data_IF_465200893009
#
_entry.id   IF_465200893009
#
_cell.length_a   1.000
_cell.length_b   1.000
_cell.length_c   1.000
_cell.angle_alpha   90.00
_cell.angle_beta   90.00
_cell.angle_gamma   90.00
#
_symmetry.space_group_name_H-M   'P 1'
#
loop_
_entity.id
_entity.type
_entity.pdbx_description
1 polymer ?
#
# COMPACT_ATOMS: atom_id res chain seq x y z
N UNK A 1 -42.14 25.57 -76.95
CA UNK A 1 -40.47 25.12 -76.45
C UNK A 1 -40.99 25.36 -75.22
N UNK A 2 -41.56 24.92 -74.29
CA UNK A 2 -40.72 23.57 -73.20
C UNK A 2 -40.15 24.07 -72.21
N UNK A 3 -41.25 23.99 -71.40
CA UNK A 3 -41.10 23.94 -69.73
C UNK A 3 -40.19 22.77 -68.89
N UNK A 4 -38.79 23.14 -69.07
CA UNK A 4 -38.21 22.12 -68.09
C UNK A 4 -38.27 22.08 -66.93
N UNK A 5 -38.56 21.04 -66.11
CA UNK A 5 -38.82 20.64 -64.92
C UNK A 5 -37.61 20.00 -64.36
N UNK A 6 -36.74 20.75 -63.76
CA UNK A 6 -35.82 20.17 -63.30
C UNK A 6 -36.06 19.85 -61.52
N UNK A 7 -36.27 18.63 -61.62
CA UNK A 7 -36.57 17.63 -60.89
C UNK A 7 -35.45 17.40 -59.82
N UNK A 8 -35.57 18.38 -58.65
CA UNK A 8 -34.24 17.98 -57.46
C UNK A 8 -34.98 16.52 -56.72
N UNK A 9 -33.71 15.57 -56.77
CA UNK A 9 -33.59 14.45 -56.56
C UNK A 9 -32.94 14.27 -54.77
N UNK A 10 -34.10 14.53 -54.17
CA UNK A 10 -33.72 14.60 -52.25
C UNK A 10 -32.97 13.35 -52.31
N UNK A 11 -31.80 12.65 -52.09
CA UNK A 11 -31.56 11.55 -51.44
C UNK A 11 -32.03 11.62 -50.33
N UNK A 12 -32.98 10.88 -50.00
CA UNK A 12 -33.67 10.49 -48.43
C UNK A 12 -32.54 9.33 -47.61
N UNK A 13 -31.40 9.73 -47.44
CA UNK A 13 -30.75 9.45 -45.82
C UNK A 13 -31.57 8.69 -45.25
N UNK A 14 -31.81 7.11 -45.04
CA UNK A 14 -32.37 6.63 -44.14
C UNK A 14 -31.62 7.04 -42.81
N UNK A 15 -32.54 7.21 -41.93
CA UNK A 15 -32.10 7.25 -40.35
C UNK A 15 -32.27 5.91 -39.27
N UNK A 16 -31.55 5.23 -39.32
CA UNK A 16 -31.62 4.30 -38.85
C UNK A 16 -31.21 4.75 -37.28
N UNK A 17 -32.27 4.81 -36.90
CA UNK A 17 -32.34 5.23 -34.98
C UNK A 17 -32.26 3.94 -34.19
N UNK A 18 -30.83 3.93 -33.59
CA UNK A 18 -30.94 3.33 -32.61
C UNK A 18 -32.59 3.02 -31.49
N UNK A 19 -32.62 1.42 -31.34
CA UNK A 19 -33.84 1.14 -30.23
C UNK A 19 -33.75 1.39 -28.93
N UNK A 20 -35.02 1.90 -28.10
CA UNK A 20 -34.91 1.97 -26.58
C UNK A 20 -34.22 1.20 -25.77
N UNK A 21 -34.66 -0.22 -26.78
CA UNK A 21 -34.34 -1.69 -25.46
C UNK A 21 -32.85 -1.76 -26.33
N UNK A 22 -31.92 -1.54 -27.06
CA UNK A 22 -30.30 -1.36 -27.39
C UNK A 22 -29.78 -0.50 -26.52
N UNK A 23 -30.39 0.76 -26.45
CA UNK A 23 -30.04 1.26 -25.17
C UNK A 23 -30.16 0.41 -24.08
N UNK A 24 -31.37 0.54 -23.60
CA UNK A 24 -32.00 0.00 -22.41
C UNK A 24 -30.65 -0.93 -21.81
N UNK A 25 -30.78 -2.63 -22.68
CA UNK A 25 -29.84 -3.25 -22.45
C UNK A 25 -27.94 -2.73 -22.14
N UNK A 26 -28.09 -1.75 -22.73
CA UNK A 26 -26.13 -1.97 -22.76
C UNK A 26 -25.38 -0.62 -21.55
N UNK A 27 -27.21 0.29 -21.26
CA UNK A 27 -26.62 1.17 -19.41
C UNK A 27 -26.81 -0.50 -18.66
N UNK A 28 -27.44 -0.99 -18.81
CA UNK A 28 -27.70 -2.68 -17.66
C UNK A 28 -26.60 -3.28 -17.72
N UNK A 29 -25.90 -3.72 -19.33
CA UNK A 29 -24.45 -4.25 -18.94
C UNK A 29 -23.63 -3.14 -18.17
N UNK A 30 -23.56 -2.24 -18.64
CA UNK A 30 -22.04 -1.16 -17.80
C UNK A 30 -22.62 -1.21 -16.44
N UNK A 31 -23.50 -1.11 -15.69
CA UNK A 31 -24.41 -1.01 -14.63
C UNK A 31 -23.54 -1.86 -13.87
N UNK A 32 -24.20 -3.18 -14.27
CA UNK A 32 -23.83 -4.86 -13.64
C UNK A 32 -21.93 -4.25 -13.59
N UNK A 33 -21.72 -4.03 -14.96
CA UNK A 33 -19.66 -4.53 -15.12
C UNK A 33 -18.98 -3.83 -14.20
N UNK A 34 -19.57 -1.97 -14.21
CA UNK A 34 -19.09 -1.33 -13.51
C UNK A 34 -19.28 -1.66 -11.40
N UNK A 35 -20.39 -2.24 -11.27
CA UNK A 35 -20.24 -2.96 -9.80
C UNK A 35 -19.60 -4.25 -9.53
N UNK A 36 -19.11 -4.79 -10.44
CA UNK A 36 -18.04 -5.50 -9.97
C UNK A 36 -16.52 -5.38 -9.89
N UNK A 37 -16.65 -4.14 -10.97
CA UNK A 37 -14.98 -3.79 -11.11
C UNK A 37 -14.94 -2.69 -9.75
N UNK A 38 -16.04 -1.93 -8.98
CA UNK A 38 -15.48 -1.83 -7.44
C UNK A 38 -15.01 -2.33 -6.87
N UNK A 39 -16.01 -3.37 -6.56
CA UNK A 39 -15.35 -4.57 -5.76
C UNK A 39 -14.02 -4.95 -6.02
N UNK A 40 -14.06 -5.65 -6.88
CA UNK A 40 -12.57 -6.18 -7.32
C UNK A 40 -11.26 -5.04 -7.33
N UNK A 41 -11.22 -3.90 -7.32
CA UNK A 41 -10.47 -2.65 -7.31
C UNK A 41 -9.81 -2.53 -5.84
N UNK A 42 -10.65 -2.32 -5.10
CA UNK A 42 -10.53 -2.04 -3.23
C UNK A 42 -9.83 -3.64 -3.15
N UNK A 43 -9.61 -4.89 -3.31
CA UNK A 43 -9.21 -5.15 -3.29
C UNK A 43 -7.37 -5.88 -3.70
N UNK A 44 -7.55 -5.08 -4.83
CA UNK A 44 -5.97 -5.54 -5.38
C UNK A 44 -5.19 -3.66 -5.09
N UNK A 45 -5.83 -2.86 -5.07
CA UNK A 45 -5.17 -1.53 -4.14
C UNK A 45 -4.58 -2.06 -2.96
N UNK A 46 -5.44 -2.88 -1.87
CA UNK A 46 -5.09 -3.23 -0.40
C UNK A 46 -3.45 -4.25 -0.70
N UNK A 47 -3.74 -4.73 -1.73
CA UNK A 47 -2.63 -6.01 -1.89
C UNK A 47 -1.44 -5.42 -2.77
N UNK A 48 -1.07 -4.40 -3.57
CA UNK A 48 -0.73 -3.34 -4.20
C UNK A 48 0.19 -3.09 -2.62
N UNK A 49 -0.72 -2.36 -2.09
CA UNK A 49 0.12 -1.56 -1.08
C UNK A 49 0.79 -2.47 -0.19
N UNK A 50 0.03 -3.62 0.47
CA UNK A 50 1.04 -4.49 0.86
C UNK A 50 1.80 -5.12 0.62
N UNK A 51 2.03 -5.34 -0.69
CA UNK A 51 3.45 -6.02 -1.43
C UNK A 51 4.74 -4.90 -1.22
N UNK A 52 4.47 -3.66 -1.45
CA UNK A 52 4.74 -2.37 -1.31
C UNK A 52 5.61 -1.97 -0.21
N UNK A 53 4.37 -2.32 0.91
CA UNK A 53 5.69 -2.32 2.59
C UNK A 53 6.38 -3.88 2.81
N UNK A 54 5.60 -4.61 2.48
CA UNK A 54 6.25 -6.21 2.51
C UNK A 54 7.88 -5.94 1.91
N UNK A 55 7.59 -5.41 0.59
CA UNK A 55 8.97 -5.76 0.18
C UNK A 55 9.86 -3.96 0.85
N UNK A 56 9.87 -3.13 1.15
CA UNK A 56 10.10 -2.52 1.23
C UNK A 56 11.10 -2.31 3.08
N UNK A 57 10.07 -3.51 3.73
CA UNK A 57 10.33 -4.53 5.03
C UNK A 57 11.74 -5.17 5.00
N UNK A 58 11.62 -6.45 3.77
CA UNK A 58 12.56 -7.52 3.43
C UNK A 58 14.01 -6.70 2.88
N UNK A 59 14.03 -5.70 2.40
CA UNK A 59 15.04 -4.68 2.02
C UNK A 59 15.79 -4.19 3.38
N UNK A 60 14.70 -3.61 4.25
CA UNK A 60 15.47 -3.13 5.45
C UNK A 60 16.24 -4.42 6.29
N UNK A 61 15.03 -5.42 6.32
CA UNK A 61 15.60 -6.45 7.34
C UNK A 61 17.18 -7.02 6.26
N UNK A 62 17.61 -6.96 4.91
CA UNK A 62 19.09 -7.30 4.31
C UNK A 62 20.02 -6.79 4.64
N UNK A 63 19.69 -5.46 4.68
CA UNK A 63 20.40 -4.51 5.11
C UNK A 63 20.68 -4.58 6.61
N UNK A 64 19.83 -4.80 7.64
CA UNK A 64 20.33 -4.71 9.47
C UNK A 64 20.87 -6.24 9.17
N UNK A 65 20.41 -6.94 8.16
CA UNK A 65 21.45 -8.19 8.68
C UNK A 65 23.11 -7.92 8.00
N UNK A 66 23.49 -6.74 6.60
CA UNK A 66 24.22 -6.55 6.76
C UNK A 66 25.25 -5.81 7.78
N UNK A 67 24.18 -4.91 8.15
CA UNK A 67 24.95 -4.12 9.22
C UNK A 67 25.39 -5.23 10.92
N UNK A 68 24.67 -5.83 10.93
CA UNK A 68 25.03 -6.73 11.89
C UNK A 68 26.24 -7.72 11.77
N UNK A 69 26.01 -8.48 10.30
CA UNK A 69 27.21 -9.16 9.92
C UNK A 69 29.12 -8.05 9.88
N UNK A 70 28.64 -6.88 10.02
CA UNK A 70 30.08 -5.81 10.05
C UNK A 70 30.18 -5.35 11.41
N UNK A 71 29.02 -5.27 11.75
CA UNK A 71 29.28 -4.26 13.44
C UNK A 71 28.61 -5.38 14.46
N UNK A 72 28.88 -6.38 14.40
CA UNK A 72 28.26 -7.51 15.53
C UNK A 72 27.33 -7.17 16.54
N UNK A 73 26.40 -6.58 16.06
CA UNK A 73 25.06 -6.35 16.78
C UNK A 73 24.16 -5.44 15.55
N UNK A 74 22.64 -5.34 15.50
CA UNK A 74 22.12 -4.66 15.03
C UNK A 74 21.90 -3.14 15.59
N UNK A 75 21.65 -2.08 15.09
CA UNK A 75 21.49 -0.68 15.78
C UNK A 75 20.15 -0.75 16.79
N UNK A 76 21.21 0.51 17.62
CA UNK A 76 20.36 0.48 19.35
C UNK A 76 18.96 1.11 18.95
N UNK A 77 19.08 2.20 18.07
CA UNK A 77 17.92 3.15 17.86
C UNK A 77 16.97 2.43 17.59
N UNK A 78 15.49 2.30 18.40
CA UNK A 78 14.40 2.22 17.72
C UNK A 78 14.26 3.44 16.02
N UNK A 79 13.23 3.25 15.12
CA UNK A 79 12.72 3.55 13.87
C UNK A 79 12.01 3.07 13.52
N UNK A 80 11.24 3.86 12.69
CA UNK A 80 10.02 3.90 12.03
C UNK A 80 11.29 3.53 10.51
N UNK A 81 10.51 2.56 9.68
CA UNK A 81 11.26 2.42 8.23
C UNK A 81 10.95 3.24 6.96
N UNK A 82 12.15 4.21 6.31
CA UNK A 82 11.60 4.54 6.17
C UNK A 82 11.96 6.14 6.08
N UNK A 83 12.28 7.24 4.94
CA UNK A 83 12.88 8.31 5.17
C UNK A 83 12.40 9.42 6.46
N UNK A 84 12.91 10.75 6.63
CA UNK A 84 12.47 11.43 7.42
C UNK A 84 10.97 11.76 7.42
N UNK A 85 10.26 12.26 5.94
CA UNK A 85 9.42 12.41 4.93
C UNK A 85 8.98 11.57 5.07
N UNK A 86 8.81 10.18 5.35
CA UNK A 86 7.77 9.12 5.00
C UNK A 86 6.71 8.76 5.07
N UNK A 87 6.03 9.68 7.09
CA UNK A 87 4.85 9.84 7.41
C UNK A 87 4.63 11.52 7.80
N UNK A 88 3.48 11.23 6.99
CA UNK A 88 2.38 12.53 7.23
C UNK A 88 2.11 12.90 8.55
N UNK A 89 2.06 13.67 8.85
CA UNK A 89 1.16 14.37 10.18
C UNK A 89 2.67 14.91 11.15
N UNK A 90 2.40 13.65 12.07
CA UNK A 90 3.23 13.97 13.32
C UNK A 90 4.81 13.27 13.33
N UNK A 91 4.61 12.44 11.36
CA UNK A 91 5.79 11.36 11.49
C UNK A 91 6.11 10.41 12.15
N UNK A 92 4.39 10.04 12.53
CA UNK A 92 4.59 8.63 13.30
C UNK A 92 4.35 7.24 12.55
N UNK A 93 4.72 6.00 13.15
CA UNK A 93 4.26 5.45 12.57
C UNK A 93 3.61 4.06 13.41
N UNK A 94 3.56 4.21 14.75
CA UNK A 94 3.37 3.24 16.22
C UNK A 94 2.79 4.37 17.05
N UNK A 95 1.78 3.98 17.94
CA UNK A 95 1.07 4.55 19.09
C UNK A 95 2.23 5.52 19.74
N UNK A 96 2.17 7.06 19.66
CA UNK A 96 2.75 7.71 20.17
C UNK A 96 4.02 8.54 19.80
N UNK A 97 4.06 9.81 19.99
CA UNK A 97 5.16 10.51 19.71
C UNK A 97 6.68 10.12 19.72
N UNK A 98 6.97 9.28 20.09
CA UNK A 98 8.17 8.15 20.11
C UNK A 98 8.25 7.87 19.06
N UNK A 99 7.58 6.72 18.47
CA UNK A 99 7.81 5.83 17.31
C UNK A 99 7.70 6.97 16.24
N UNK A 100 8.82 7.48 16.09
CA UNK A 100 9.31 8.32 14.62
C UNK A 100 10.49 8.08 13.57
N UNK A 101 10.95 8.36 12.43
CA UNK A 101 12.27 7.68 12.39
C UNK A 101 13.43 8.48 12.40
N UNK A 102 13.99 7.53 13.00
CA UNK A 102 15.32 8.30 14.18
C UNK A 102 16.29 8.60 12.69
N UNK A 103 17.13 9.68 13.11
CA UNK A 103 17.77 10.40 12.35
C UNK A 103 19.20 9.19 12.69
N UNK A 104 19.74 9.13 14.16
CA UNK A 104 20.98 8.28 14.12
C UNK A 104 20.72 7.16 13.31
N UNK A 105 19.41 6.44 13.43
CA UNK A 105 18.85 5.49 13.00
C UNK A 105 19.15 5.12 11.45
N UNK A 106 18.84 6.19 10.43
CA UNK A 106 19.11 5.90 9.29
C UNK A 106 20.49 6.07 9.05
N UNK A 107 21.52 7.20 10.27
CA UNK A 107 22.84 7.99 9.78
C UNK A 107 23.61 6.55 9.50
N UNK A 108 23.38 5.32 10.85
CA UNK A 108 24.01 4.00 11.14
C UNK A 108 23.78 3.20 9.99
N UNK A 109 22.28 3.15 9.58
CA UNK A 109 22.48 2.18 8.22
C UNK A 109 22.24 3.18 6.48
N UNK A 110 23.03 3.92 6.69
CA UNK A 110 23.05 4.79 5.55
C UNK A 110 24.20 4.27 4.42
N UNK A 111 25.01 3.23 5.22
CA UNK A 111 25.57 2.79 4.21
C UNK A 111 25.50 1.30 3.79
N UNK A 112 24.66 0.64 4.33
CA UNK A 112 24.05 -0.90 3.83
C UNK A 112 22.85 -0.47 2.97
N UNK A 113 22.10 0.38 3.01
CA UNK A 113 20.76 0.82 2.51
C UNK A 113 20.67 2.20 1.92
N UNK A 114 20.52 2.86 0.33
CA UNK A 114 20.75 3.98 -0.24
C UNK A 114 19.93 3.66 -1.35
N UNK A 115 18.99 4.18 -1.94
CA UNK A 115 18.05 5.06 -0.98
C UNK A 115 17.29 4.04 -0.35
N UNK A 116 16.66 4.88 0.94
CA UNK A 116 15.86 4.20 2.22
C UNK A 116 14.42 3.68 1.45
N UNK A 117 13.98 2.35 1.02
CA UNK A 117 13.11 1.64 1.15
C UNK A 117 11.51 2.64 1.66
N UNK A 118 10.93 2.84 1.07
CA UNK A 118 9.10 3.35 1.72
C UNK A 118 8.06 2.13 1.39
N UNK A 119 7.42 2.39 2.91
CA UNK A 119 6.28 1.14 2.85
C UNK A 119 5.25 2.31 2.77
N UNK A 120 4.28 1.56 2.46
CA UNK A 120 2.86 2.05 2.42
C UNK A 120 2.42 2.65 3.65
N UNK A 121 1.79 4.30 3.50
CA UNK A 121 1.88 4.39 4.73
C UNK A 121 -0.12 5.19 5.27
N UNK A 122 -0.80 3.67 4.76
CA UNK A 122 -2.24 3.43 4.60
C UNK A 122 -2.52 2.99 6.24
N UNK A 123 -3.48 3.88 6.68
CA UNK A 123 -3.91 3.19 8.45
C UNK A 123 -4.55 2.12 8.72
N UNK A 124 -4.48 1.44 9.54
CA UNK A 124 -4.61 0.02 9.71
C UNK A 124 -5.68 0.33 10.78
N UNK A 125 -6.20 1.47 11.83
CA UNK A 125 -6.36 1.88 12.29
C UNK A 125 -7.26 3.15 12.80
N UNK A 126 -7.58 4.03 11.54
CA UNK A 126 -7.95 5.35 11.64
C UNK A 126 -8.56 5.78 12.56
N UNK A 127 -9.48 4.72 13.49
CA UNK A 127 -10.55 5.57 14.56
C UNK A 127 -9.57 5.87 15.78
N UNK A 128 -9.24 4.67 16.56
CA UNK A 128 -8.84 4.63 17.33
C UNK A 128 -6.88 5.24 17.60
N UNK A 129 -6.45 4.57 16.36
CA UNK A 129 -5.29 4.80 16.62
C UNK A 129 -4.51 5.26 15.05
N UNK A 130 -4.73 6.24 14.97
CA UNK A 130 -4.36 6.95 12.94
C UNK A 130 -3.19 6.74 12.75
N UNK A 131 -1.90 6.84 13.38
CA UNK A 131 -0.24 6.88 13.54
C UNK A 131 0.01 5.13 13.16
N UNK A 132 -0.66 4.28 13.19
CA UNK A 132 -0.57 3.05 12.99
C UNK A 132 -0.63 2.23 11.70
N UNK A 133 0.94 2.77 10.69
CA UNK A 133 1.25 2.26 9.27
C UNK A 133 2.57 2.21 9.38
N UNK A 134 2.74 1.72 8.02
CA UNK A 134 4.22 1.39 7.26
C UNK A 134 4.75 0.14 8.25
N UNK A 135 5.74 0.59 8.67
CA UNK A 135 6.76 -0.68 9.31
C UNK A 135 7.67 -0.08 10.43
N UNK A 136 8.25 -0.88 11.27
CA UNK A 136 9.37 -0.25 12.10
C UNK A 136 10.22 -1.47 12.73
N UNK A 137 11.11 -1.20 13.01
CA UNK A 137 12.45 -1.64 13.83
C UNK A 137 12.31 -0.93 15.47
N UNK A 138 12.63 -1.94 15.94
CA UNK A 138 12.04 -2.30 17.07
C UNK A 138 13.16 -2.73 18.58
N UNK A 139 14.26 -2.72 19.38
CA UNK A 139 14.85 -2.87 20.46
C UNK A 139 14.22 -3.50 21.45
N UNK A 140 14.00 -4.48 22.00
CA UNK A 140 13.20 -4.59 23.29
C UNK A 140 14.26 -4.41 24.54
N UNK A 141 14.54 -3.92 25.90
CA UNK A 141 14.80 -3.78 26.88
C UNK A 141 15.64 -4.95 27.45
N UNK A 142 14.92 -6.28 26.62
CA UNK A 142 15.97 -7.60 26.67
C UNK A 142 17.24 -7.85 25.64
N UNK A 143 17.35 -7.32 24.89
CA UNK A 143 18.06 -7.29 23.54
C UNK A 143 17.40 -8.10 22.38
N UNK A 144 16.12 -8.03 22.45
CA UNK A 144 15.51 -9.11 21.32
C UNK A 144 15.19 -8.12 20.78
N UNK A 145 15.46 -8.28 18.94
CA UNK A 145 15.30 -7.18 18.01
C UNK A 145 13.80 -7.54 17.16
N UNK A 146 13.10 -6.71 17.00
CA UNK A 146 11.68 -6.64 16.48
C UNK A 146 11.18 -5.63 14.92
N UNK A 147 10.74 -6.65 14.29
CA UNK A 147 10.03 -5.71 12.96
C UNK A 147 8.80 -5.97 13.36
N UNK A 148 8.07 -4.44 12.88
CA UNK A 148 6.76 -4.57 13.02
C UNK A 148 6.15 -3.91 11.29
N UNK A 149 5.08 -4.96 11.06
CA UNK A 149 4.45 -4.64 9.49
C UNK A 149 2.93 -4.19 9.59
N UNK A 150 2.76 -3.54 9.47
CA UNK A 150 0.90 -3.42 8.98
C UNK A 150 0.62 -3.47 7.76
N UNK A 151 -0.85 -4.16 7.96
CA UNK A 151 -1.05 -4.84 6.72
C UNK A 151 -2.62 -4.36 6.61
N UNK A 152 -2.70 -3.72 5.24
CA UNK A 152 -4.40 -3.45 4.96
C UNK A 152 -5.33 -4.73 5.02
N UNK A 153 -6.61 -4.64 5.47
CA UNK A 153 -7.38 -5.94 5.27
C UNK A 153 -6.84 -7.15 6.09
N UNK A 154 -7.85 -8.20 5.98
CA UNK A 154 -7.35 -9.17 6.64
C UNK A 154 -6.28 -10.20 6.15
N UNK A 155 -5.25 -9.88 5.71
CA UNK A 155 -4.58 -10.98 5.13
C UNK A 155 -3.62 -11.68 6.46
N UNK A 156 -3.44 -12.93 5.98
CA UNK A 156 -2.71 -13.71 6.78
C UNK A 156 -0.71 -13.31 6.75
N UNK A 157 -0.44 -12.72 7.77
CA UNK A 157 1.33 -12.63 8.15
C UNK A 157 2.38 -13.25 7.21
N UNK A 158 2.42 -12.61 6.60
CA UNK A 158 3.70 -13.61 5.29
C UNK A 158 4.86 -13.74 6.09
N UNK A 159 5.09 -14.89 5.41
CA UNK A 159 7.11 -14.54 5.50
C UNK A 159 7.78 -13.73 5.05
N UNK A 160 8.85 -12.90 5.78
CA UNK A 160 9.74 -11.79 5.17
C UNK A 160 10.71 -11.81 5.72
N UNK A 161 12.04 -12.34 4.61
CA UNK A 161 13.01 -12.22 4.04
C UNK A 161 13.75 -13.15 5.42
N UNK A 162 13.22 -14.11 5.82
CA UNK A 162 13.29 -15.01 6.75
C UNK A 162 13.30 -14.32 8.24
N UNK A 163 12.34 -13.58 8.40
CA UNK A 163 11.88 -13.06 9.82
C UNK A 163 11.07 -14.25 10.58
N UNK A 164 11.00 -14.31 12.08
CA UNK A 164 10.39 -15.20 12.61
C UNK A 164 9.25 -14.74 13.50
N UNK A 165 8.17 -15.34 12.58
CA UNK A 165 6.65 -14.49 13.10
C UNK A 165 6.40 -14.99 14.83
N UNK A 166 6.34 -14.03 15.34
CA UNK A 166 6.03 -13.39 16.56
C UNK A 166 4.36 -13.72 17.23
N UNK A 167 3.84 -12.35 16.51
CA UNK A 167 2.14 -12.08 16.61
C UNK A 167 1.55 -11.44 15.70
N UNK A 168 0.57 -11.02 15.79
CA UNK A 168 -0.19 -10.25 15.50
C UNK A 168 -1.32 -9.53 16.30
N UNK A 169 -1.71 -8.47 15.61
CA UNK A 169 -3.62 -7.77 16.19
C UNK A 169 -3.92 -6.81 14.74
N UNK A 170 -5.09 -6.59 15.39
CA UNK A 170 -5.83 -5.87 14.36
C UNK A 170 -6.12 -4.47 14.77
N UNK A 171 -6.34 -4.07 13.59
CA UNK A 171 -7.04 -2.89 13.96
C UNK A 171 -8.50 -2.59 12.93
N UNK A 172 -9.17 -1.32 12.19
CA UNK A 172 -10.20 -1.24 11.70
C UNK A 172 -10.31 -1.56 10.28
N UNK A 173 -9.30 -1.16 10.13
CA UNK A 173 -8.64 -1.47 8.09
C UNK A 173 -7.71 -2.31 8.05
N UNK A 174 -6.92 -2.72 9.18
CA UNK A 174 -5.94 -3.56 9.17
C UNK A 174 -5.41 -4.70 9.91
N UNK A 175 -4.06 -5.20 9.89
CA UNK A 175 -3.56 -6.03 11.30
C UNK A 175 -2.25 -5.37 11.16
N UNK A 176 -1.61 -5.98 11.87
CA UNK A 176 -0.14 -5.40 12.49
C UNK A 176 0.40 -7.29 13.02
N UNK A 177 1.71 -7.28 11.96
CA UNK A 177 2.12 -8.47 12.20
C UNK A 177 3.90 -8.24 13.16
N UNK A 178 4.07 -8.68 14.07
CA UNK A 178 5.39 -8.17 14.90
C UNK A 178 6.09 -10.14 14.31
N UNK A 179 7.47 -9.58 14.10
CA UNK A 179 8.24 -10.79 13.63
C UNK A 179 9.99 -10.45 14.96
N UNK A 180 10.16 -11.79 15.25
CA UNK A 180 11.59 -11.31 15.34
C UNK A 180 12.69 -11.83 14.47
N UNK A 181 13.98 -10.51 14.83
CA UNK A 181 14.93 -10.56 13.86
C UNK A 181 16.23 -10.84 14.21
N UNK A 182 16.41 -12.26 14.13
CA UNK A 182 17.70 -13.59 14.83
C UNK A 182 18.75 -13.54 14.06
#
# INVERSE_FOLDING_TARGET
MTYDRIGVVGDYRQKTGFTIVELLIVIVVIAILAAITIVAYNGIQEQTKNTKTINAVASWVKALRLYEADNGSFPTQNSCLGNTNTYDGNGQCWDSSTWVVNNSFLSAMSEYISPYPEPDTSQIDSINHPDRRGGFYHRSSGGIYYIWVTLLGNPSCPAIAGLVFNSQGSGTEGKYCRYTLE
#
